data_IF_081652153637
#
_entry.id   IF_081652153637
#
_cell.length_a   1.000
_cell.length_b   1.000
_cell.length_c   1.000
_cell.angle_alpha   90.00
_cell.angle_beta   90.00
_cell.angle_gamma   90.00
#
_symmetry.space_group_name_H-M   'P 1'
#
loop_
_entity.id
_entity.type
_entity.pdbx_description
1 polymer ?
#
# COMPACT_ATOMS: atom_id res chain seq x y z
N UNK A 1 14.48 -5.39 -6.21
CA UNK A 1 15.75 -4.59 -6.36
C UNK A 1 14.87 -3.26 -7.03
N UNK A 2 15.08 -2.57 -6.26
CA UNK A 2 14.54 -1.13 -6.18
C UNK A 2 14.41 -0.43 -7.27
N UNK A 3 13.21 0.12 -8.18
CA UNK A 3 13.03 0.93 -9.10
C UNK A 3 13.89 1.81 -9.21
N UNK A 4 14.82 2.12 -10.52
CA UNK A 4 15.83 3.28 -10.55
C UNK A 4 17.15 3.66 -9.07
N UNK A 5 18.11 4.02 -9.14
CA UNK A 5 18.85 4.19 -7.86
C UNK A 5 17.76 5.49 -7.43
N UNK A 6 17.48 4.95 -6.40
CA UNK A 6 16.68 5.83 -5.10
C UNK A 6 17.18 6.90 -4.32
N UNK A 7 16.91 8.29 -4.54
CA UNK A 7 17.49 9.21 -3.58
C UNK A 7 18.41 8.54 -2.53
N UNK A 8 19.19 9.15 -1.73
CA UNK A 8 19.87 8.77 -0.51
C UNK A 8 19.65 10.35 0.39
N UNK A 9 19.10 11.55 -0.36
CA UNK A 9 18.77 12.54 0.16
C UNK A 9 17.64 13.28 -0.20
N UNK A 10 17.45 14.31 0.36
CA UNK A 10 16.19 15.46 -0.11
C UNK A 10 16.49 16.28 -1.44
N UNK A 11 17.83 16.68 -1.33
CA UNK A 11 18.33 17.08 -2.79
C UNK A 11 18.37 16.30 -3.86
N UNK A 12 18.57 15.29 -4.09
CA UNK A 12 18.60 14.04 -4.94
C UNK A 12 17.26 14.12 -5.22
N UNK A 13 16.32 13.63 -4.49
CA UNK A 13 14.87 13.24 -4.53
C UNK A 13 14.44 15.00 -5.81
N UNK A 14 14.57 15.66 -4.95
CA UNK A 14 14.47 16.85 -5.99
C UNK A 14 14.80 17.27 -7.36
N UNK A 15 16.27 17.01 -7.49
CA UNK A 15 16.85 16.74 -8.69
C UNK A 15 15.77 15.59 -9.82
N UNK A 16 15.67 15.02 -9.23
CA UNK A 16 14.49 13.80 -10.09
C UNK A 16 13.63 14.31 -10.44
N UNK A 17 13.14 15.13 -9.93
CA UNK A 17 11.75 16.07 -10.55
C UNK A 17 12.25 16.63 -10.90
N UNK A 18 13.30 17.31 -11.87
CA UNK A 18 13.63 18.20 -12.87
C UNK A 18 13.03 17.68 -14.17
N UNK A 19 13.05 16.30 -14.78
CA UNK A 19 12.54 15.94 -15.80
C UNK A 19 11.12 15.66 -15.75
N UNK A 20 10.08 15.68 -14.22
CA UNK A 20 8.79 15.49 -14.36
C UNK A 20 7.85 16.82 -14.70
N UNK A 21 6.99 16.29 -15.63
CA UNK A 21 5.84 17.65 -15.83
C UNK A 21 4.61 17.70 -15.35
N UNK A 22 4.12 18.52 -15.04
CA UNK A 22 3.12 18.51 -14.20
C UNK A 22 1.47 18.24 -14.80
N UNK A 23 0.81 17.34 -14.18
CA UNK A 23 -0.55 17.00 -14.62
C UNK A 23 -1.35 18.06 -15.07
N UNK A 24 -1.56 19.05 -14.16
CA UNK A 24 -2.29 20.38 -14.82
C UNK A 24 -1.63 21.14 -14.32
N UNK A 25 -2.29 22.53 -14.37
CA UNK A 25 -1.47 24.17 -13.86
C UNK A 25 -1.72 23.91 -12.52
N UNK A 26 -0.69 24.92 -11.59
CA UNK A 26 -0.72 24.53 -10.22
C UNK A 26 -1.91 24.68 -9.87
N UNK A 27 -2.77 25.13 -8.79
CA UNK A 27 -3.85 25.40 -8.10
C UNK A 27 -5.23 25.01 -8.61
N UNK A 28 -5.10 24.42 -10.07
CA UNK A 28 -6.39 24.23 -11.30
C UNK A 28 -6.63 22.65 -10.20
N UNK A 29 -6.19 21.79 -10.11
CA UNK A 29 -7.16 20.25 -9.61
C UNK A 29 -6.11 19.85 -8.42
N UNK A 30 -6.40 18.91 -7.55
CA UNK A 30 -6.25 18.08 -6.71
C UNK A 30 -5.55 16.83 -7.32
N UNK A 31 -4.55 16.40 -6.53
CA UNK A 31 -3.82 15.36 -7.14
C UNK A 31 -2.53 15.02 -5.99
N UNK A 32 -3.41 14.16 -5.72
CA UNK A 32 -2.10 13.56 -3.94
C UNK A 32 -1.18 12.86 -4.86
N UNK A 33 0.31 13.52 -4.27
CA UNK A 33 1.34 13.32 -4.51
C UNK A 33 2.70 13.38 -3.81
N UNK A 34 3.21 11.80 -3.28
CA UNK A 34 3.91 11.54 -2.16
C UNK A 34 5.56 12.92 -2.42
N UNK A 35 5.99 12.85 -3.88
CA UNK A 35 6.80 13.95 -3.64
C UNK A 35 6.55 15.21 -3.71
N UNK A 36 5.62 16.08 -3.09
CA UNK A 36 4.80 17.16 -3.01
C UNK A 36 5.43 17.49 -1.75
N UNK A 37 5.27 16.50 -1.05
CA UNK A 37 6.07 16.47 0.41
C UNK A 37 7.56 16.49 0.99
N UNK A 38 8.31 16.05 -0.44
CA UNK A 38 9.62 16.00 -0.80
C UNK A 38 9.69 16.88 -0.71
N UNK A 39 9.15 18.12 -1.12
CA UNK A 39 9.26 19.52 -1.76
C UNK A 39 9.30 20.50 -0.82
N UNK A 40 8.35 20.04 0.21
CA UNK A 40 8.14 20.98 1.36
C UNK A 40 9.15 21.33 2.67
N UNK A 41 9.56 19.28 2.16
CA UNK A 41 10.84 19.39 3.29
C UNK A 41 11.95 20.29 2.47
N UNK A 42 12.47 20.09 1.33
CA UNK A 42 13.73 20.23 1.27
C UNK A 42 13.12 22.08 0.94
N UNK A 43 12.29 22.70 1.06
CA UNK A 43 11.62 24.26 1.27
C UNK A 43 12.16 24.58 3.15
N UNK A 44 11.93 23.58 3.88
CA UNK A 44 12.09 23.64 4.90
C UNK A 44 13.88 23.38 5.11
N UNK A 45 14.77 22.33 5.11
CA UNK A 45 15.64 22.56 4.91
C UNK A 45 16.45 23.67 4.50
N UNK A 46 15.83 24.76 3.50
CA UNK A 46 16.64 25.27 2.62
C UNK A 46 16.13 26.95 3.38
N UNK A 47 14.89 26.82 4.32
CA UNK A 47 15.05 28.21 5.04
C UNK A 47 15.54 28.20 6.06
N UNK A 48 15.12 27.21 6.54
CA UNK A 48 16.01 26.90 8.24
C UNK A 48 17.50 26.94 8.46
N UNK A 49 18.07 26.34 7.14
CA UNK A 49 19.52 25.75 6.89
C UNK A 49 19.61 24.59 8.13
N UNK A 50 18.69 23.59 8.68
CA UNK A 50 19.23 22.47 9.48
C UNK A 50 18.07 21.27 8.16
N UNK A 51 18.97 20.00 8.63
CA UNK A 51 18.02 19.05 7.74
C UNK A 51 16.64 18.61 8.23
N UNK A 52 15.98 17.84 7.87
CA UNK A 52 14.73 18.07 7.85
C UNK A 52 13.96 17.33 9.28
N UNK A 53 14.76 16.08 9.14
CA UNK A 53 14.61 15.01 10.32
C UNK A 53 15.16 15.59 12.25
N UNK A 54 16.54 16.42 11.70
CA UNK A 54 16.97 16.80 12.61
C UNK A 54 15.46 18.95 13.12
N UNK A 55 15.24 19.23 11.75
CA UNK A 55 14.35 20.24 12.15
C UNK A 55 13.00 19.81 13.03
N UNK A 56 12.53 18.58 12.53
CA UNK A 56 11.26 18.17 13.35
C UNK A 56 11.79 17.37 14.68
N UNK A 57 12.81 16.81 14.66
CA UNK A 57 13.22 16.33 16.04
C UNK A 57 13.28 17.64 16.86
N UNK A 58 13.98 19.08 16.68
CA UNK A 58 13.98 19.76 17.15
C UNK A 58 12.99 20.65 17.94
N UNK A 59 12.27 21.15 16.68
CA UNK A 59 11.28 22.50 16.96
C UNK A 59 9.65 21.44 17.17
N UNK A 60 9.71 20.18 16.98
CA UNK A 60 8.06 19.63 17.07
C UNK A 60 8.53 18.38 18.22
N UNK A 61 9.12 17.58 17.44
CA UNK A 61 9.08 16.26 18.47
C UNK A 61 9.27 16.33 20.06
N UNK A 62 10.65 17.00 20.23
CA UNK A 62 10.97 17.36 21.58
C UNK A 62 10.17 18.35 22.43
N UNK A 63 9.59 19.64 21.81
CA UNK A 63 9.11 20.22 22.67
C UNK A 63 7.44 20.01 22.71
N UNK A 64 6.83 18.76 22.01
CA UNK A 64 5.88 18.46 22.45
C UNK A 64 5.96 16.48 23.02
N UNK A 65 7.28 16.58 23.47
CA UNK A 65 7.43 15.46 24.34
C UNK A 65 7.32 14.41 23.46
N UNK A 66 7.06 14.12 22.44
CA UNK A 66 7.30 12.89 21.74
C UNK A 66 8.87 12.19 21.65
N UNK A 67 9.38 11.46 22.37
CA UNK A 67 10.43 10.97 22.79
C UNK A 67 10.63 9.68 21.80
N UNK A 68 9.94 9.14 21.55
CA UNK A 68 9.64 7.79 20.44
C UNK A 68 9.43 8.36 19.24
N UNK A 69 8.96 9.48 18.59
CA UNK A 69 8.80 10.03 17.07
C UNK A 69 10.67 10.27 16.65
N UNK A 70 10.59 9.69 15.30
CA UNK A 70 11.77 10.26 14.57
C UNK A 70 11.45 10.13 12.96
N UNK A 71 12.07 10.86 12.10
CA UNK A 71 11.95 11.22 10.94
C UNK A 71 13.25 10.33 10.02
N UNK A 72 12.74 9.60 9.65
CA UNK A 72 13.76 8.51 8.49
C UNK A 72 13.27 8.38 7.04
N UNK A 73 14.35 9.42 6.82
CA UNK A 73 14.81 9.64 5.28
C UNK A 73 14.37 8.16 4.16
N UNK A 74 15.33 7.05 4.78
CA UNK A 74 15.17 5.78 3.82
C UNK A 74 14.88 4.71 4.86
N UNK A 75 13.77 4.04 4.19
CA UNK A 75 12.76 2.46 4.69
C UNK A 75 13.73 1.79 5.12
N UNK A 76 15.01 1.12 4.86
CA UNK A 76 15.74 0.74 5.69
C UNK A 76 16.44 0.87 7.09
N UNK A 77 16.51 2.32 7.29
CA UNK A 77 16.72 2.34 8.29
C UNK A 77 15.75 2.27 9.73
N UNK A 78 14.28 1.50 9.45
CA UNK A 78 13.16 1.70 10.15
C UNK A 78 13.68 0.34 11.29
N UNK A 79 13.91 -0.49 11.12
CA UNK A 79 14.74 -1.76 11.85
C UNK A 79 15.98 -1.53 12.54
N UNK A 80 16.74 -0.41 12.32
CA UNK A 80 18.03 -0.24 12.31
C UNK A 80 17.80 0.75 13.96
N UNK A 81 16.86 1.56 14.24
CA UNK A 81 16.47 2.80 14.90
C UNK A 81 16.55 2.00 16.87
N UNK A 82 17.23 2.89 17.56
CA UNK A 82 17.07 2.36 19.13
C UNK A 82 15.79 2.11 19.88
N UNK A 83 15.79 0.76 19.73
CA UNK A 83 13.74 0.28 20.46
C UNK A 83 13.27 -0.46 19.42
N UNK A 84 12.33 -1.21 20.12
CA UNK A 84 11.99 -2.42 19.89
C UNK A 84 10.57 -2.05 18.80
N UNK A 85 11.11 -1.37 17.64
CA UNK A 85 10.06 -1.05 16.22
C UNK A 85 9.47 -2.38 15.90
N UNK A 86 7.97 -2.38 15.67
CA UNK A 86 7.49 -3.62 15.83
C UNK A 86 8.06 -4.00 13.80
N UNK A 87 8.07 -5.36 14.05
CA UNK A 87 8.08 -5.97 12.65
C UNK A 87 7.48 -5.26 11.72
N UNK A 88 7.53 -5.06 11.06
CA UNK A 88 6.55 -5.24 9.24
C UNK A 88 5.97 -6.23 9.09
N UNK A 89 4.88 -6.72 8.52
CA UNK A 89 4.15 -7.72 7.84
C UNK A 89 3.58 -7.74 6.95
N UNK A 90 3.65 -8.74 6.07
CA UNK A 90 2.92 -8.83 4.60
C UNK A 90 1.79 -10.08 5.30
N UNK A 91 0.85 -10.31 4.46
CA UNK A 91 -0.26 -11.30 4.56
C UNK A 91 0.57 -12.47 3.41
N UNK A 92 0.46 -13.52 4.33
CA UNK A 92 0.29 -14.70 3.70
C UNK A 92 -0.71 -15.88 3.95
N UNK A 93 -1.72 -15.99 2.96
CA UNK A 93 -3.06 -17.23 3.47
C UNK A 93 -3.76 -16.54 4.46
N UNK A 94 -3.69 -15.00 4.33
CA UNK A 94 -4.21 -14.22 5.43
C UNK A 94 -3.54 -14.26 7.13
N UNK A 95 -2.59 -14.66 7.14
CA UNK A 95 -1.63 -14.67 7.98
C UNK A 95 -0.48 -13.27 8.25
N UNK A 96 -0.36 -12.71 8.91
CA UNK A 96 0.83 -11.90 9.02
C UNK A 96 2.21 -12.61 8.86
N UNK A 97 2.81 -12.37 7.69
CA UNK A 97 4.13 -12.89 8.05
C UNK A 97 5.26 -11.42 8.63
N UNK A 98 6.11 -11.62 9.14
CA UNK A 98 6.99 -10.76 9.11
C UNK A 98 8.08 -10.84 7.95
N UNK A 99 8.09 -8.96 7.62
CA UNK A 99 8.91 -9.20 6.35
C UNK A 99 9.62 -7.38 5.82
N UNK A 100 10.81 -7.10 5.70
CA UNK A 100 10.82 -5.78 5.31
C UNK A 100 10.54 -4.93 4.87
N UNK A 101 10.52 -3.87 5.43
CA UNK A 101 9.83 -2.71 3.97
C UNK A 101 11.12 -2.43 3.14
N UNK A 102 10.75 -2.89 1.78
CA UNK A 102 11.34 -2.97 0.45
C UNK A 102 12.13 -0.56 0.67
N UNK A 103 13.24 -1.18 -0.28
CA UNK A 103 14.08 0.33 0.42
C UNK A 103 13.33 1.22 -1.02
N UNK A 104 13.27 2.57 0.01
CA UNK A 104 12.23 3.68 -0.68
C UNK A 104 12.44 4.87 0.15
N UNK A 105 12.99 6.20 -0.65
CA UNK A 105 13.02 7.49 -0.39
C UNK A 105 11.92 7.94 0.21
N UNK A 106 11.75 7.75 1.56
CA UNK A 106 10.28 8.16 2.35
C UNK A 106 10.74 9.61 3.06
N UNK A 107 12.00 10.41 2.65
CA UNK A 107 12.24 11.39 3.78
C UNK A 107 10.90 12.95 3.31
N UNK A 108 10.41 13.27 4.60
CA UNK A 108 9.37 14.38 4.01
C UNK A 108 8.06 13.72 3.78
N UNK A 109 7.48 12.83 3.15
CA UNK A 109 6.67 12.38 3.12
C UNK A 109 5.58 10.87 3.81
N UNK A 110 6.61 9.75 4.13
CA UNK A 110 6.48 8.82 4.89
C UNK A 110 7.50 8.64 5.69
N UNK A 111 7.89 9.00 6.38
CA UNK A 111 9.25 8.68 7.00
C UNK A 111 8.78 8.63 8.44
N UNK A 112 8.05 9.37 9.01
CA UNK A 112 7.99 9.47 10.62
C UNK A 112 7.26 8.26 11.18
N UNK A 113 8.23 7.76 11.98
CA UNK A 113 7.84 6.17 12.98
C UNK A 113 7.71 6.76 14.30
N UNK A 114 6.65 6.75 14.48
CA UNK A 114 5.74 7.14 16.05
C UNK A 114 5.15 6.03 16.54
N UNK A 115 4.95 6.16 18.39
CA UNK A 115 3.61 5.28 18.76
C UNK A 115 2.47 5.78 19.12
N UNK A 116 1.67 4.86 19.63
CA UNK A 116 0.05 5.69 19.91
C UNK A 116 0.39 6.84 21.18
N UNK A 117 1.35 6.69 22.20
CA UNK A 117 1.06 7.47 22.94
C UNK A 117 1.96 9.49 22.57
N UNK A 118 2.74 9.20 21.85
CA UNK A 118 3.40 10.27 21.11
C UNK A 118 2.73 10.96 19.45
N UNK A 119 1.84 9.88 19.42
CA UNK A 119 0.77 10.20 18.63
C UNK A 119 -0.26 10.87 18.77
N UNK A 120 -0.73 10.71 20.32
CA UNK A 120 -1.90 11.32 21.17
C UNK A 120 -1.58 13.05 21.44
N UNK A 121 0.04 13.00 21.88
CA UNK A 121 -0.20 14.68 22.11
C UNK A 121 0.45 14.95 20.58
N UNK A 122 0.75 14.62 19.41
CA UNK A 122 0.19 15.18 18.08
C UNK A 122 -1.30 15.56 17.57
N UNK A 123 -2.11 14.29 18.14
CA UNK A 123 -3.17 14.70 17.71
C UNK A 123 -4.21 15.74 18.97
N UNK A 124 -3.56 16.04 19.95
CA UNK A 124 -4.01 16.71 20.85
C UNK A 124 -4.01 18.79 20.39
N UNK A 125 -2.64 18.55 19.81
CA UNK A 125 -2.08 19.89 19.20
C UNK A 125 -3.32 20.43 18.10
N UNK A 126 -3.04 19.48 17.28
CA UNK A 126 -3.99 19.44 16.20
C UNK A 126 -5.48 20.01 16.63
N UNK A 127 -5.85 19.28 17.81
CA UNK A 127 -7.27 19.79 18.44
C UNK A 127 -7.96 20.84 19.59
N UNK A 128 -6.08 21.75 19.24
CA UNK A 128 -5.54 22.71 19.85
C UNK A 128 -5.84 23.02 21.44
N UNK A 129 -5.36 21.45 21.49
CA UNK A 129 -5.83 20.98 23.32
C UNK A 129 -4.54 21.37 23.80
N UNK A 130 -3.90 21.69 25.05
CA UNK A 130 -2.59 21.87 25.19
C UNK A 130 -1.76 23.03 24.11
N UNK A 131 -2.07 23.94 23.33
CA UNK A 131 -1.13 25.08 23.45
C UNK A 131 -1.21 25.49 25.15
N UNK A 132 -0.17 25.61 26.18
CA UNK A 132 0.34 26.37 26.90
C UNK A 132 0.36 28.15 26.17
N UNK A 133 0.24 28.96 26.76
CA UNK A 133 0.04 30.06 25.89
C UNK A 133 1.79 30.58 25.46
N UNK A 134 2.42 29.92 26.03
CA UNK A 134 4.52 29.75 25.56
C UNK A 134 4.16 28.67 24.60
N UNK A 135 3.30 27.80 24.31
CA UNK A 135 3.51 26.89 23.23
C UNK A 135 4.12 27.68 21.80
N UNK A 136 5.31 27.95 21.50
CA UNK A 136 5.78 28.73 20.05
C UNK A 136 5.95 27.74 19.05
N UNK A 137 5.23 26.25 19.01
CA UNK A 137 5.48 25.23 17.87
C UNK A 137 4.50 26.12 16.94
N UNK A 138 3.49 26.15 17.16
CA UNK A 138 2.20 27.05 16.29
C UNK A 138 1.56 28.24 16.61
N UNK A 139 0.79 28.83 15.84
CA UNK A 139 -0.37 29.55 16.51
C UNK A 139 -1.57 29.33 16.09
N UNK A 140 -2.54 29.77 16.39
CA UNK A 140 -4.13 29.67 16.00
C UNK A 140 -4.30 29.84 14.68
N UNK A 141 -3.85 31.08 14.12
CA UNK A 141 -4.04 31.40 12.69
C UNK A 141 -3.84 30.34 11.78
N UNK A 142 -2.47 29.89 12.12
CA UNK A 142 -1.75 29.00 11.16
C UNK A 142 -2.60 27.72 10.93
N UNK A 143 -2.78 27.11 12.62
CA UNK A 143 -3.45 26.16 12.71
C UNK A 143 -4.35 26.00 11.86
N UNK A 144 -5.35 26.98 12.03
CA UNK A 144 -6.40 27.03 11.14
C UNK A 144 -6.19 26.97 9.81
N UNK A 145 -5.32 27.95 9.32
CA UNK A 145 -5.13 27.54 7.90
C UNK A 145 -4.10 26.25 7.10
N UNK A 146 -3.94 25.48 7.96
CA UNK A 146 -3.47 24.09 7.84
C UNK A 146 -4.61 23.70 7.82
N UNK A 147 -6.07 23.39 8.61
CA UNK A 147 -6.85 22.55 8.40
C UNK A 147 -8.05 23.47 7.83
N UNK A 148 -8.05 23.94 6.69
CA UNK A 148 -8.84 24.91 6.02
C UNK A 148 -8.56 24.45 4.48
N UNK A 149 -9.44 23.27 3.81
CA UNK A 149 -9.15 23.37 2.01
C UNK A 149 -9.40 24.98 1.70
N UNK A 150 -8.85 24.43 -0.08
CA UNK A 150 -8.75 26.04 -0.48
C UNK A 150 -9.75 26.48 -1.07
N UNK A 151 -10.54 27.65 -0.88
CA UNK A 151 -11.63 28.03 -1.39
C UNK A 151 -11.99 28.00 -2.03
N UNK A 152 -11.44 27.93 -3.29
CA UNK A 152 -11.98 27.49 -4.69
C UNK A 152 -12.82 26.16 -4.64
N UNK A 153 -13.02 25.71 -4.16
CA UNK A 153 -13.36 24.09 -3.44
C UNK A 153 -12.73 22.79 -4.32
N UNK A 154 -11.66 23.17 -5.02
CA UNK A 154 -11.17 22.24 -5.95
C UNK A 154 -10.42 21.18 -5.53
N UNK A 155 -10.46 20.96 -3.75
CA UNK A 155 -10.55 20.38 -3.20
C UNK A 155 -10.93 20.02 -1.57
N UNK A 156 -11.16 18.93 -1.07
CA UNK A 156 -11.39 18.93 0.15
C UNK A 156 -10.26 19.00 1.35
N UNK A 157 -8.91 18.94 1.02
CA UNK A 157 -7.22 18.88 1.46
C UNK A 157 -7.02 19.97 2.10
N UNK A 158 -6.56 20.43 2.81
CA UNK A 158 -5.83 20.86 3.98
C UNK A 158 -4.27 20.76 3.31
N UNK A 159 -3.67 21.20 4.49
CA UNK A 159 -2.17 21.01 4.66
C UNK A 159 -1.93 19.98 5.34
N UNK A 160 -1.74 18.62 4.46
CA UNK A 160 -1.73 17.33 5.62
C UNK A 160 -3.28 16.70 6.24
N UNK A 161 -4.22 17.31 5.67
CA UNK A 161 -5.78 16.39 6.17
C UNK A 161 -6.41 16.62 5.33
N UNK A 162 -6.91 15.61 5.09
CA UNK A 162 -8.27 15.52 4.71
C UNK A 162 -9.79 15.57 5.01
N UNK A 163 -10.53 16.71 4.65
CA UNK A 163 -11.36 17.87 5.70
C UNK A 163 -12.72 17.64 5.18
N UNK A 164 -13.80 16.20 6.02
CA UNK A 164 -14.86 15.83 5.83
C UNK A 164 -15.79 17.04 6.09
N UNK A 165 -17.49 16.90 5.23
CA UNK A 165 -18.31 17.84 5.28
C UNK A 165 -18.91 18.42 6.52
N UNK A 166 -18.90 17.53 7.81
CA UNK A 166 -19.14 17.91 8.83
C UNK A 166 -18.04 18.17 9.48
N UNK A 167 -16.90 18.52 9.14
CA UNK A 167 -15.65 19.42 9.68
C UNK A 167 -14.70 18.73 10.11
N UNK A 168 -14.93 17.66 10.13
CA UNK A 168 -13.41 16.73 10.85
C UNK A 168 -12.25 16.04 9.99
N UNK A 169 -11.38 15.89 10.37
CA UNK A 169 -10.31 15.67 9.93
C UNK A 169 -9.54 14.51 9.37
N UNK A 170 -8.66 13.55 8.88
CA UNK A 170 -8.53 12.07 9.02
C UNK A 170 -7.70 12.33 7.74
N UNK A 171 -6.22 11.42 8.26
CA UNK A 171 -5.39 11.32 6.59
C UNK A 171 -4.79 9.85 7.55
N UNK A 172 -4.57 9.89 5.92
CA UNK A 172 -3.58 7.71 6.40
C UNK A 172 -2.51 8.03 5.92
N UNK A 173 -1.76 6.73 6.40
CA UNK A 173 -0.48 6.02 5.72
C UNK A 173 -0.35 4.95 5.53
N UNK A 174 -0.17 4.58 3.72
CA UNK A 174 -0.02 2.64 3.86
C UNK A 174 1.59 2.95 2.84
N UNK A 175 1.93 1.58 3.63
CA UNK A 175 3.36 1.01 2.94
C UNK A 175 3.32 0.02 2.91
N UNK A 176 4.37 -1.02 2.45
CA UNK A 176 4.36 -2.19 1.82
C UNK A 176 3.74 -3.23 3.44
N UNK A 177 4.62 -2.94 4.58
CA UNK A 177 4.33 -3.64 5.53
C UNK A 177 4.36 -2.99 6.48
N UNK A 178 3.14 -1.76 6.85
CA UNK A 178 2.84 -0.95 8.10
C UNK A 178 1.73 0.02 7.52
N UNK A 179 0.65 0.01 7.83
CA UNK A 179 -0.17 0.56 8.01
C UNK A 179 -0.64 2.07 9.25
N UNK A 180 -1.04 3.35 8.82
CA UNK A 180 -1.92 4.00 10.13
C UNK A 180 -3.13 4.70 9.49
N UNK A 181 -3.96 5.09 10.70
CA UNK A 181 -4.96 5.49 10.47
C UNK A 181 -4.81 6.62 11.32
N UNK A 182 -5.53 8.02 11.49
CA UNK A 182 -6.04 9.09 12.46
C UNK A 182 -7.23 9.57 11.50
N UNK A 183 -7.95 10.55 12.45
CA UNK A 183 -8.87 11.19 12.62
C UNK A 183 -9.35 12.38 13.98
N UNK A 184 -9.64 13.06 13.49
CA UNK A 184 -10.55 14.55 14.52
C UNK A 184 -11.80 14.37 13.81
N UNK A 185 -12.57 14.16 15.62
CA UNK A 185 -13.82 14.24 15.19
C UNK A 185 -13.93 15.82 16.03
N UNK A 186 -14.02 16.95 14.95
CA UNK A 186 -13.98 18.66 15.73
C UNK A 186 -15.00 18.60 16.71
N UNK A 187 -16.75 17.87 16.70
CA UNK A 187 -17.91 17.85 17.58
C UNK A 187 -17.72 17.59 19.05
N UNK A 188 -17.18 16.42 18.50
CA UNK A 188 -17.17 15.42 19.53
C UNK A 188 -15.59 15.71 20.71
N UNK A 189 -14.71 16.69 20.18
CA UNK A 189 -13.84 16.66 20.62
C UNK A 189 -12.63 15.93 20.79
N UNK A 190 -12.83 14.92 20.16
CA UNK A 190 -11.99 13.04 19.95
C UNK A 190 -10.90 13.70 18.60
N UNK A 191 -9.69 12.74 19.43
CA UNK A 191 -8.78 12.47 18.30
C UNK A 191 -8.42 11.09 18.07
N UNK A 192 -8.57 10.22 17.53
CA UNK A 192 -8.06 8.52 16.87
C UNK A 192 -7.20 8.70 16.24
N UNK A 193 -6.30 7.61 16.29
CA UNK A 193 -4.91 7.06 16.00
C UNK A 193 -4.82 5.56 16.26
N UNK A 194 -5.11 4.52 14.90
CA UNK A 194 -4.87 3.04 14.66
C UNK A 194 -3.44 3.00 14.30
N UNK A 195 -2.23 2.55 14.80
CA UNK A 195 -1.29 1.75 14.06
C UNK A 195 -1.49 0.54 13.81
N UNK A 196 -1.04 0.26 12.44
CA UNK A 196 -0.29 -1.38 12.29
C UNK A 196 0.44 -1.91 12.12
N UNK A 197 1.12 -2.94 11.82
CA UNK A 197 2.30 -3.48 11.28
C UNK A 197 2.27 -4.77 10.46
N UNK A 198 0.93 -4.41 9.63
CA UNK A 198 0.43 -5.07 8.50
C UNK A 198 0.80 -3.59 7.32
N UNK A 199 0.98 -4.29 5.70
CA UNK A 199 0.75 -2.95 4.74
C UNK A 199 -0.29 -3.26 4.14
N UNK A 200 0.29 -3.01 3.01
CA UNK A 200 -0.83 -2.57 2.28
C UNK A 200 -1.71 -4.22 2.13
N UNK A 201 -2.88 -4.58 1.68
CA UNK A 201 -2.77 -5.73 1.29
C UNK A 201 -5.04 -5.39 0.72
N UNK A 202 -5.00 -5.62 -0.28
CA UNK A 202 -6.06 -5.37 -0.91
C UNK A 202 -7.50 -6.09 -0.20
N UNK A 203 -7.49 -6.67 0.75
CA UNK A 203 -7.97 -7.51 1.25
C UNK A 203 -8.99 -7.05 2.74
N UNK A 204 -7.53 -6.80 3.24
CA UNK A 204 -8.11 -5.57 4.48
C UNK A 204 -8.35 -4.38 4.41
N UNK A 205 -9.08 -3.46 5.12
CA UNK A 205 -9.73 -2.51 5.29
C UNK A 205 -9.55 -1.87 6.67
N UNK A 206 -8.12 -1.34 6.55
CA UNK A 206 -7.78 -0.60 7.66
C UNK A 206 -8.90 1.10 8.32
N UNK A 207 -9.04 1.27 7.09
CA UNK A 207 -10.24 2.64 7.89
C UNK A 207 -11.31 2.07 8.26
N UNK A 208 -12.33 1.07 8.37
CA UNK A 208 -12.96 0.41 9.07
C UNK A 208 -13.07 -0.01 10.21
N UNK A 209 -11.76 -0.08 10.63
CA UNK A 209 -11.02 -0.14 12.50
C UNK A 209 -10.99 1.13 13.03
N UNK A 210 -11.24 2.25 11.94
CA UNK A 210 -11.10 3.77 12.65
C UNK A 210 -12.81 3.98 12.82
N UNK A 211 -13.21 3.55 11.77
CA UNK A 211 -14.54 3.95 11.90
C UNK A 211 -15.66 3.58 13.02
N UNK A 212 -15.08 1.76 12.59
CA UNK A 212 -15.52 1.31 14.27
C UNK A 212 -15.58 1.78 15.55
N UNK A 213 -13.99 2.65 15.75
CA UNK A 213 -13.77 3.01 16.80
C UNK A 213 -14.61 3.92 17.19
N UNK A 214 -14.80 4.89 15.64
CA UNK A 214 -15.92 6.38 15.93
C UNK A 214 -17.28 6.04 16.31
N UNK A 215 -17.80 4.98 15.66
CA UNK A 215 -19.68 4.25 16.00
C UNK A 215 -19.22 4.09 17.38
N UNK A 216 -18.56 3.17 18.05
CA UNK A 216 -18.46 3.08 19.67
C UNK A 216 -18.30 4.18 20.40
N UNK A 217 -17.52 5.26 19.58
CA UNK A 217 -17.42 6.65 20.31
C UNK A 217 -18.84 7.48 20.88
N UNK A 218 -19.68 7.13 19.65
CA UNK A 218 -20.68 7.89 18.85
C UNK A 218 -21.82 7.05 19.86
N UNK A 219 -21.76 5.57 21.08
CA UNK A 219 -22.38 5.02 21.12
C UNK A 219 -23.59 3.84 20.37
N UNK A 220 -22.83 4.06 18.65
CA UNK A 220 -23.52 3.28 18.43
C UNK A 220 -22.81 1.92 17.63
N UNK A 221 -23.22 0.75 17.23
CA UNK A 221 -22.89 -0.64 16.80
C UNK A 221 -22.03 -0.82 15.43
N UNK A 222 -20.65 -0.58 15.63
CA UNK A 222 -19.90 -0.94 14.26
C UNK A 222 -20.31 -1.92 13.37
N UNK A 223 -20.03 -1.66 12.04
CA UNK A 223 -20.54 -2.70 11.37
C UNK A 223 -19.79 -3.69 10.90
N UNK A 224 -20.20 -4.96 11.13
CA UNK A 224 -19.07 -5.48 11.18
C UNK A 224 -19.19 -6.76 9.94
N UNK A 225 -17.67 -6.85 9.35
CA UNK A 225 -17.88 -7.75 7.76
C UNK A 225 -18.50 -8.52 7.94
N UNK A 226 -19.17 -9.42 7.14
CA UNK A 226 -19.33 -10.73 6.70
C UNK A 226 -18.91 -11.64 6.63
N UNK A 227 -17.47 -11.73 6.01
CA UNK A 227 -16.49 -12.62 5.92
C UNK A 227 -14.96 -11.94 6.75
N UNK A 228 -14.11 -13.08 7.43
CA UNK A 228 -12.96 -12.55 7.77
C UNK A 228 -12.17 -12.34 6.54
N UNK A 229 -11.82 -11.04 6.68
CA UNK A 229 -10.11 -11.02 5.93
C UNK A 229 -9.34 -11.67 5.33
N UNK A 230 -9.26 -12.17 6.02
CA UNK A 230 -8.43 -14.06 5.58
C UNK A 230 -8.63 -14.99 4.49
N UNK A 231 -10.46 -14.95 4.80
CA UNK A 231 -11.37 -15.89 4.02
C UNK A 231 -11.27 -16.27 2.76
N UNK A 232 -11.52 -15.09 1.51
CA UNK A 232 -11.22 -14.45 0.47
C UNK A 232 -9.73 -14.65 -0.28
N UNK A 233 -8.57 -14.51 0.70
CA UNK A 233 -7.63 -15.10 -0.28
C UNK A 233 -7.32 -16.43 0.07
N UNK A 234 -7.46 -17.13 1.47
CA UNK A 234 -7.41 -18.80 1.26
C UNK A 234 -8.74 -18.89 0.23
N UNK A 235 -9.40 -18.76 0.36
CA UNK A 235 -10.58 -19.45 -1.00
C UNK A 235 -9.66 -19.28 -1.96
N UNK A 236 -9.48 -18.02 -2.51
CA UNK A 236 -8.81 -18.04 -3.95
C UNK A 236 -7.73 -19.07 -4.14
N UNK A 237 -6.56 -18.51 -3.14
CA UNK A 237 -5.60 -19.78 -3.18
C UNK A 237 -5.65 -21.50 -2.99
N UNK A 238 -7.08 -21.48 -2.41
CA UNK A 238 -7.57 -22.91 -2.34
C UNK A 238 -7.80 -23.71 -4.07
N UNK A 239 -8.60 -22.58 -4.55
CA UNK A 239 -9.27 -22.63 -6.01
C UNK A 239 -8.00 -23.25 -6.71
N UNK A 240 -7.11 -22.19 -6.99
CA UNK A 240 -5.72 -22.18 -7.50
C UNK A 240 -5.08 -23.66 -7.40
N UNK A 241 -5.36 -24.09 -5.89
CA UNK A 241 -4.29 -25.30 -6.07
C UNK A 241 -4.89 -26.67 -5.98
N UNK A 242 -6.39 -26.71 -6.23
CA UNK A 242 -7.29 -27.33 -6.54
C UNK A 242 -7.15 -27.88 -8.17
N UNK A 243 -7.03 -26.45 -8.96
CA UNK A 243 -7.13 -26.54 -10.52
C UNK A 243 -5.66 -26.94 -10.84
N UNK A 244 -4.75 -26.27 -10.28
CA UNK A 244 -3.22 -27.00 -10.34
C UNK A 244 -3.18 -28.20 -10.15
N UNK A 245 -3.69 -28.94 -9.06
CA UNK A 245 -3.49 -30.44 -8.97
C UNK A 245 -4.48 -31.09 -10.33
N UNK A 246 -5.82 -30.50 -10.10
CA UNK A 246 -6.33 -31.25 -11.31
C UNK A 246 -5.49 -31.47 -12.67
N UNK A 247 -5.07 -30.20 -12.79
CA UNK A 247 -4.07 -29.55 -14.37
C UNK A 247 -2.94 -30.96 -14.10
N UNK A 248 -2.13 -30.82 -13.18
CA UNK A 248 -0.79 -32.00 -13.20
C UNK A 248 -1.66 -33.43 -13.23
N UNK A 249 -2.85 -33.63 -12.78
CA UNK A 249 -3.25 -35.00 -12.80
C UNK A 249 -3.79 -35.40 -14.34
N UNK A 250 -4.31 -34.67 -15.06
CA UNK A 250 -4.27 -34.71 -16.78
C UNK A 250 -2.77 -35.27 -17.02
N UNK A 251 -1.77 -35.16 -16.99
CA UNK A 251 -0.15 -35.64 -17.06
C UNK A 251 -0.17 -37.41 -16.98
N UNK A 252 -0.75 -37.70 -15.62
CA UNK A 252 -0.48 -39.06 -15.33
C UNK A 252 -1.41 -39.95 -15.66
N UNK A 253 -2.82 -39.79 -15.74
CA UNK A 253 -4.10 -40.35 -16.12
C UNK A 253 -3.86 -40.41 -17.96
N UNK A 254 -3.25 -41.53 -18.58
CA UNK A 254 -3.12 -41.86 -19.77
C UNK A 254 -4.79 -42.04 -20.25
N UNK A 255 -5.19 -42.56 -19.64
CA UNK A 255 -6.74 -42.33 -20.48
C UNK A 255 -8.13 -41.15 -20.75
N UNK A 256 -7.31 -40.26 -20.32
CA UNK A 256 -7.98 -38.79 -20.43
C UNK A 256 -7.49 -38.42 -21.99
N UNK A 257 -6.33 -39.19 -22.22
CA UNK A 257 -5.32 -38.58 -23.86
C UNK A 257 -6.24 -39.37 -24.85
N UNK A 258 -6.45 -40.82 -24.56
CA UNK A 258 -6.93 -41.87 -25.26
C UNK A 258 -7.51 -41.73 -26.38
N UNK A 259 -7.28 -41.03 -27.84
CA UNK A 259 -8.24 -40.68 -28.60
C UNK A 259 -8.08 -41.88 -29.99
N UNK A 260 -8.93 -42.74 -29.84
CA UNK A 260 -8.99 -44.03 -30.18
C UNK A 260 -8.97 -43.80 -31.64
N UNK A 261 -9.91 -42.61 -32.21
CA UNK A 261 -9.82 -41.98 -33.41
C UNK A 261 -9.00 -40.77 -33.15
N UNK A 262 -8.12 -40.19 -33.70
CA UNK A 262 -7.42 -38.79 -33.60
C UNK A 262 -8.62 -37.71 -33.58
N UNK A 263 -8.61 -36.49 -32.66
CA UNK A 263 -9.66 -35.90 -32.82
C UNK A 263 -9.15 -34.84 -33.90
N UNK A 264 -9.93 -33.62 -34.25
CA UNK A 264 -9.86 -32.87 -35.11
C UNK A 264 -8.84 -31.75 -35.29
N UNK A 265 -7.54 -31.36 -35.98
CA UNK A 265 -6.40 -30.19 -35.60
C UNK A 265 -6.75 -29.40 -34.69
N UNK A 266 -7.71 -29.24 -35.09
CA UNK A 266 -8.83 -27.59 -35.07
C UNK A 266 -8.73 -27.97 -33.42
N UNK A 267 -9.67 -28.65 -32.86
CA UNK A 267 -9.73 -28.79 -31.64
C UNK A 267 -9.28 -30.05 -30.85
N UNK A 268 -7.50 -29.92 -30.97
CA UNK A 268 -6.56 -30.06 -30.56
C UNK A 268 -5.80 -28.94 -30.22
N UNK A 269 -5.97 -27.80 -31.21
CA UNK A 269 -5.07 -26.18 -31.22
C UNK A 269 -5.93 -25.72 -30.17
N UNK A 270 -7.64 -25.60 -30.30
CA UNK A 270 -8.36 -24.56 -29.17
C UNK A 270 -7.70 -25.64 -27.57
N UNK A 271 -8.25 -26.66 -27.57
CA UNK A 271 -7.37 -27.19 -26.18
C UNK A 271 -5.84 -27.22 -25.71
N UNK A 272 -5.19 -26.35 -26.74
CA UNK A 272 -3.47 -26.15 -26.04
C UNK A 272 -3.75 -24.65 -26.19
N UNK A 273 -4.61 -23.90 -26.95
CA UNK A 273 -4.46 -22.49 -26.27
C UNK A 273 -5.37 -22.01 -25.29
N UNK A 274 -5.86 -23.08 -24.95
CA UNK A 274 -7.30 -22.50 -23.60
C UNK A 274 -6.39 -23.12 -22.36
N UNK A 275 -5.38 -24.08 -22.73
CA UNK A 275 -4.27 -24.26 -21.26
C UNK A 275 -2.95 -23.24 -21.49
N UNK A 276 -2.96 -22.43 -22.15
CA UNK A 276 -1.83 -21.13 -22.19
C UNK A 276 -2.63 -19.38 -21.87
N UNK A 277 -4.05 -19.84 -21.68
CA UNK A 277 -5.00 -18.64 -21.23
C UNK A 277 -4.31 -18.11 -19.39
N UNK A 278 -4.03 -19.28 -18.50
CA UNK A 278 -3.19 -18.86 -17.49
C UNK A 278 -1.87 -17.94 -17.45
N UNK A 279 -1.25 -18.03 -18.52
CA UNK A 279 0.39 -17.48 -18.40
C UNK A 279 -0.27 -16.40 -19.19
N UNK A 280 -1.03 -16.61 -20.68
CA UNK A 280 -1.75 -15.05 -20.78
C UNK A 280 -1.80 -14.48 -19.86
N UNK A 281 -3.30 -14.52 -19.12
CA UNK A 281 -3.44 -13.24 -18.11
C UNK A 281 -2.73 -13.06 -16.94
N UNK A 282 -1.71 -14.02 -16.81
CA UNK A 282 -0.25 -13.68 -16.07
C UNK A 282 0.51 -12.53 -16.63
N UNK A 283 1.11 -12.81 -17.85
CA UNK A 283 1.69 -11.80 -18.09
C UNK A 283 0.87 -10.40 -18.44
N UNK A 284 -0.02 -10.43 -18.80
CA UNK A 284 -1.28 -9.23 -18.98
C UNK A 284 -1.87 -8.40 -17.34
N UNK A 285 -1.40 -9.11 -16.73
CA UNK A 285 -2.10 -9.21 -15.30
C UNK A 285 -1.36 -7.73 -14.52
N UNK A 286 0.00 -7.02 -14.77
CA UNK A 286 0.39 -6.15 -14.35
C UNK A 286 -0.13 -4.62 -15.00
N UNK A 287 -0.29 -5.01 -16.18
CA UNK A 287 -1.51 -3.46 -16.96
C UNK A 287 -2.55 -3.76 -16.64
N UNK A 288 -3.25 -4.64 -16.57
CA UNK A 288 -4.80 -4.99 -16.03
C UNK A 288 -4.69 -4.35 -15.00
N UNK A 289 -4.22 -4.44 -13.65
CA UNK A 289 -4.25 -4.16 -12.47
C UNK A 289 -3.88 -2.39 -12.30
N UNK A 290 -3.15 -2.10 -13.17
CA UNK A 290 -2.29 -0.79 -13.36
C UNK A 290 -3.99 -0.02 -13.92
N UNK A 291 -4.19 -0.10 -15.18
CA UNK A 291 -5.68 0.04 -15.45
C UNK A 291 -6.50 0.33 -14.33
N UNK A 292 -6.94 -0.30 -13.57
CA UNK A 292 -7.96 -0.78 -12.86
C UNK A 292 -7.80 -0.11 -11.52
N UNK A 293 -6.62 -0.23 -11.18
CA UNK A 293 -6.05 1.02 -9.24
C UNK A 293 -5.91 2.22 -10.03
N UNK A 294 -5.40 2.31 -10.91
CA UNK A 294 -4.39 4.13 -11.67
C UNK A 294 -3.60 4.15 -10.68
N UNK A 295 -2.48 2.85 -10.09
CA UNK A 295 -1.68 2.72 -10.11
C UNK A 295 -0.68 2.37 -10.14
N UNK A 296 1.10 2.41 -10.57
CA UNK A 296 1.56 1.61 -11.60
C UNK A 296 1.81 0.53 -10.73
N UNK A 297 1.45 -0.82 -11.37
CA UNK A 297 1.78 -2.29 -10.56
C UNK A 297 2.33 -3.21 -11.29
N UNK A 298 3.82 -3.44 -10.87
CA UNK A 298 4.66 -4.82 -11.66
C UNK A 298 4.60 -5.47 -10.90
N UNK A 299 5.36 -6.74 -10.97
CA UNK A 299 5.35 -7.90 -10.84
C UNK A 299 5.63 -8.39 -9.27
N UNK A 300 6.49 -7.21 -8.77
CA UNK A 300 7.02 -6.96 -7.82
C UNK A 300 5.78 -6.43 -5.94
N UNK A 301 5.71 -5.15 -6.54
CA UNK A 301 4.71 -4.67 -6.75
C UNK A 301 3.24 -5.57 -5.86
N UNK A 302 2.84 -6.27 -7.06
CA UNK A 302 2.12 -7.26 -7.09
C UNK A 302 1.87 -8.49 -5.79
N UNK A 303 3.25 -8.88 -5.97
CA UNK A 303 3.78 -10.17 -5.25
C UNK A 303 3.82 -9.57 -3.90
N UNK A 304 4.30 -7.91 -3.51
CA UNK A 304 3.91 -7.50 -2.03
C UNK A 304 2.91 -7.48 -1.26
N UNK A 305 1.62 -7.02 -2.42
CA UNK A 305 0.49 -6.99 -2.07
C UNK A 305 -0.94 -8.22 -1.84
N UNK A 306 -0.44 -9.71 -2.37
CA UNK A 306 -0.72 -10.73 -2.35
C UNK A 306 0.29 -12.12 -2.73
N UNK A 307 0.92 -12.21 -2.14
CA UNK A 307 2.04 -12.83 -2.40
C UNK A 307 1.74 -14.12 -2.31
N UNK A 308 0.44 -14.82 -1.63
CA UNK A 308 0.33 -15.99 -2.06
C UNK A 308 -0.83 -16.10 -3.18
N UNK A 309 -1.78 -15.58 -3.19
CA UNK A 309 -2.65 -15.31 -4.48
C UNK A 309 -1.56 -15.05 -6.12
N UNK A 310 -0.31 -14.53 -6.39
CA UNK A 310 0.17 -14.59 -6.98
C UNK A 310 1.22 -15.65 -7.39
N UNK A 311 1.48 -16.48 -6.55
CA UNK A 311 2.54 -17.46 -6.09
C UNK A 311 1.32 -18.86 -6.28
N UNK A 312 0.51 -18.72 -5.78
CA UNK A 312 -0.35 -19.99 -6.91
C UNK A 312 -1.27 -20.09 -8.03
N UNK A 313 -0.97 -18.38 -8.88
CA UNK A 313 -1.39 -18.12 -9.67
C UNK A 313 -0.03 -18.82 -10.69
N UNK A 314 0.76 -18.66 -10.45
CA UNK A 314 2.13 -18.72 -11.14
C UNK A 314 2.42 -20.55 -11.08
N UNK A 315 1.92 -21.23 -10.17
CA UNK A 315 2.09 -22.60 -10.03
C UNK A 315 0.92 -23.00 -10.96
N UNK A 316 -0.56 -22.80 -11.04
CA UNK A 316 -1.50 -23.31 -12.20
C UNK A 316 -0.76 -22.48 -13.20
N UNK A 317 -0.07 -21.85 -14.07
CA UNK A 317 -0.41 -21.06 -15.29
C UNK A 317 1.39 -22.46 -15.70
N UNK A 318 2.41 -22.25 -14.53
CA UNK A 318 3.17 -23.49 -15.22
C UNK A 318 2.69 -24.92 -15.31
N UNK A 319 1.69 -26.02 -14.50
CA UNK A 319 1.53 -27.12 -14.69
C UNK A 319 0.67 -26.73 -15.72
N UNK A 320 -0.43 -25.91 -16.36
CA UNK A 320 -1.03 -25.52 -17.64
C UNK A 320 -0.32 -25.91 -18.83
N UNK A 321 1.21 -24.67 -19.19
CA UNK A 321 2.46 -25.18 -19.68
C UNK A 321 2.80 -26.51 -20.23
N UNK A 322 3.14 -26.93 -19.28
CA UNK A 322 3.84 -28.67 -18.50
C UNK A 322 2.60 -29.48 -19.66
N UNK A 323 0.88 -29.33 -19.25
CA UNK A 323 -0.08 -29.98 -19.84
C UNK A 323 0.06 -29.80 -21.35
N UNK A 324 0.47 -28.25 -21.87
CA UNK A 324 0.20 -28.32 -23.22
C UNK A 324 1.52 -28.94 -23.84
N UNK A 325 2.84 -28.61 -23.14
CA UNK A 325 3.96 -29.48 -23.61
C UNK A 325 3.73 -30.84 -23.86
N UNK A 326 3.12 -31.50 -22.84
CA UNK A 326 3.09 -32.93 -23.20
C UNK A 326 2.24 -33.71 -23.99
N UNK A 327 1.19 -32.67 -24.36
CA UNK A 327 0.72 -32.93 -25.76
C UNK A 327 0.59 -32.65 -26.99
N UNK A 328 1.93 -31.39 -27.12
CA UNK A 328 1.99 -31.62 -28.17
C UNK A 328 3.47 -32.20 -28.64
N UNK A 329 4.26 -32.83 -27.66
CA UNK A 329 4.89 -33.85 -27.93
C UNK A 329 5.01 -35.05 -28.37
N UNK A 330 3.02 -35.70 -27.75
CA UNK A 330 2.67 -37.03 -28.05
C UNK A 330 2.18 -36.52 -29.26
N UNK A 331 1.71 -35.50 -29.57
CA UNK A 331 1.02 -35.37 -31.07
C UNK A 331 2.30 -35.07 -32.40
N UNK A 332 3.52 -35.33 -32.14
CA UNK A 332 4.51 -35.03 -32.79
C UNK A 332 4.67 -36.76 -32.68
N UNK A 333 4.84 -37.55 -31.95
CA UNK A 333 5.01 -38.81 -31.50
C UNK A 333 4.37 -39.45 -32.41
N UNK A 334 3.17 -39.29 -32.80
CA UNK A 334 1.86 -39.96 -33.05
C UNK A 334 2.14 -39.51 -34.66
N UNK A 335 2.73 -38.71 -35.39
CA UNK A 335 3.30 -38.20 -36.57
C UNK A 335 4.08 -39.05 -36.99
N UNK A 336 5.01 -39.70 -36.58
CA UNK A 336 6.56 -40.35 -36.92
C UNK A 336 6.04 -41.92 -36.63
N UNK A 337 5.04 -42.78 -36.54
CA UNK A 337 4.50 -43.90 -36.98
C UNK A 337 3.43 -43.92 -37.76
#
# INVERSE_FOLDING_TARGET
MSFYHQPQTTQQAIDRLRSATTVTKPGDQFHYHNPNYQILAAIVETVARERFDMYLQKHLFEPMAMRHTREHILTQHFQTTTGPNASGHLYFLGRPVSSVEPDWFVGGAAGVISNVTDMSHWLRLQMNEQMPEDSHIINRQSMKLMQTPPPTGASRYGMGWFCQPNGDLYHSGILWTYCAEQMILKKQGYGVVILFNGGLNPFVDYHSFLEGVVSILADETPVNPTFPDWAVPIGVSLILIILTALSLWQLTNKNLTNFSTGPPKWRVAINICTRLIPIGLLLVLPYLLTLLSGRVLNWERIFLMMPDILFFFCLFALANIAVAAARLKRLNNLKVK
#
